data_IF_489911863323
#
_entry.id   IF_489911863323
#
_cell.length_a   1.000
_cell.length_b   1.000
_cell.length_c   1.000
_cell.angle_alpha   90.00
_cell.angle_beta   90.00
_cell.angle_gamma   90.00
#
_symmetry.space_group_name_H-M   'P 1'
#
loop_
_entity.id
_entity.type
_entity.pdbx_description
1 polymer ?
#
# COMPACT_ATOMS: atom_id res chain seq x y z
N UNK A 1 7.38 -10.74 15.37
CA UNK A 1 6.42 -10.67 16.38
C UNK A 1 5.65 -9.09 15.51
N UNK A 2 4.23 -8.54 15.71
CA UNK A 2 4.24 -7.33 15.00
C UNK A 2 5.07 -5.93 15.57
N UNK A 3 6.07 -5.91 16.63
CA UNK A 3 6.78 -5.11 17.33
C UNK A 3 7.92 -5.17 16.03
N UNK A 4 8.06 -6.15 15.89
CA UNK A 4 9.61 -6.09 14.39
C UNK A 4 9.29 -5.38 13.31
N UNK A 5 8.28 -5.62 12.89
CA UNK A 5 7.45 -5.15 11.58
C UNK A 5 7.36 -3.29 11.79
N UNK A 6 6.84 -3.40 12.93
CA UNK A 6 6.42 -1.77 13.34
C UNK A 6 8.20 -0.92 14.10
N UNK A 7 9.37 -1.81 13.89
CA UNK A 7 10.77 -1.04 14.15
C UNK A 7 11.06 -0.97 12.34
N UNK A 8 10.76 -1.67 11.86
CA UNK A 8 11.28 -1.95 10.48
C UNK A 8 10.31 -0.53 9.34
N UNK A 9 9.29 -0.38 9.96
CA UNK A 9 8.17 0.50 8.36
C UNK A 9 8.45 1.61 9.24
N UNK A 10 8.13 2.90 8.49
CA UNK A 10 8.47 4.04 8.81
C UNK A 10 6.80 4.46 9.14
N UNK A 11 6.45 5.56 9.98
CA UNK A 11 5.37 5.95 10.41
C UNK A 11 4.12 6.35 9.00
N UNK A 12 5.22 7.29 8.21
CA UNK A 12 4.71 7.71 6.88
C UNK A 12 4.56 6.57 6.05
N UNK A 13 4.82 5.47 5.65
CA UNK A 13 4.73 4.32 4.91
C UNK A 13 3.43 3.20 5.62
N UNK A 14 3.57 3.29 6.91
CA UNK A 14 2.07 2.95 7.28
C UNK A 14 0.74 3.58 6.70
N UNK A 15 1.16 5.28 6.86
CA UNK A 15 -0.25 5.72 6.35
C UNK A 15 -0.34 5.79 4.71
N UNK A 16 0.50 5.66 3.87
CA UNK A 16 0.21 5.08 2.83
C UNK A 16 0.42 3.87 2.37
N UNK A 17 0.49 2.68 3.03
CA UNK A 17 0.14 1.45 3.00
C UNK A 17 -1.48 1.43 3.58
N UNK A 18 -2.04 1.99 4.35
CA UNK A 18 -3.46 2.07 4.59
C UNK A 18 -4.09 3.16 3.35
N UNK A 19 -3.82 4.25 3.68
CA UNK A 19 -4.70 5.01 1.99
C UNK A 19 -4.96 4.08 0.39
N UNK A 20 -3.97 3.06 0.12
CA UNK A 20 -3.72 2.50 -1.02
C UNK A 20 -4.19 1.32 -0.40
N UNK A 21 -4.75 0.43 0.64
CA UNK A 21 -5.76 -0.42 0.72
C UNK A 21 -6.99 0.43 1.24
N UNK A 22 -7.14 1.58 1.27
CA UNK A 22 -8.51 2.23 1.34
C UNK A 22 -8.91 2.30 0.13
N UNK A 23 -8.18 2.86 -0.94
CA UNK A 23 -8.34 2.93 -2.26
C UNK A 23 -8.82 1.59 -3.34
N UNK A 24 -7.88 0.94 -2.87
CA UNK A 24 -8.20 -0.47 -3.14
C UNK A 24 -9.36 -1.33 -3.02
N UNK A 25 -9.80 -1.01 -1.69
CA UNK A 25 -11.06 -1.85 -0.81
C UNK A 25 -12.41 -0.88 -2.16
N UNK A 26 -12.56 0.38 -1.97
CA UNK A 26 -13.17 1.04 -2.91
C UNK A 26 -13.40 0.77 -4.27
N UNK A 27 -12.20 0.83 -4.97
CA UNK A 27 -11.97 0.25 -6.49
C UNK A 27 -12.44 -1.30 -6.56
N UNK A 28 -12.49 -1.99 -5.57
CA UNK A 28 -12.76 -3.20 -5.52
C UNK A 28 -14.36 -3.02 -4.85
N UNK A 29 -14.70 -2.40 -4.35
CA UNK A 29 -16.69 -2.41 -3.89
C UNK A 29 -17.61 -1.47 -5.20
N UNK A 30 -16.55 -1.01 -5.79
CA UNK A 30 -17.44 0.65 -6.79
C UNK A 30 -17.41 -0.51 -7.90
N UNK A 31 -15.91 -0.54 -8.38
CA UNK A 31 -15.37 -0.67 -9.55
C UNK A 31 -15.61 -2.10 -9.94
N UNK A 32 -16.47 -3.44 -9.76
CA UNK A 32 -16.55 -4.73 -9.41
C UNK A 32 -15.75 -5.27 -10.77
N UNK A 33 -15.33 -4.73 -11.87
CA UNK A 33 -14.24 -5.28 -13.50
C UNK A 33 -12.94 -4.66 -12.94
N UNK A 34 -12.34 -3.73 -12.21
CA UNK A 34 -11.28 -3.75 -12.48
C UNK A 34 -10.02 -4.30 -11.12
N UNK A 35 -8.91 -4.33 -12.07
CA UNK A 35 -8.13 -5.04 -11.46
C UNK A 35 -7.20 -4.50 -10.09
N UNK A 36 -7.84 -5.04 -8.89
CA UNK A 36 -7.17 -4.58 -7.61
C UNK A 36 -5.85 -5.22 -7.62
N UNK A 37 -5.37 -6.40 -8.11
CA UNK A 37 -4.04 -6.94 -8.15
C UNK A 37 -2.66 -6.38 -8.49
N UNK A 38 -2.95 -5.03 -8.97
CA UNK A 38 -1.49 -4.33 -9.54
C UNK A 38 -1.85 -3.22 -8.20
N UNK A 39 -2.78 -3.28 -7.15
CA UNK A 39 -2.31 -2.01 -6.26
C UNK A 39 -2.14 -3.14 -5.08
N UNK A 40 -2.22 -4.40 -5.21
CA UNK A 40 -2.14 -5.11 -3.90
C UNK A 40 -0.66 -5.44 -3.98
N UNK A 41 -0.55 -5.45 -5.27
CA UNK A 41 1.19 -6.08 -5.64
C UNK A 41 2.19 -4.94 -5.15
N UNK A 42 1.82 -3.08 -5.78
CA UNK A 42 2.41 -2.23 -5.03
C UNK A 42 2.46 -2.20 -3.55
N UNK A 43 1.24 -2.68 -2.70
CA UNK A 43 1.23 -2.65 -1.46
C UNK A 43 2.35 -3.35 -0.85
N UNK A 44 2.32 -4.70 -1.66
CA UNK A 44 2.92 -5.44 -0.89
C UNK A 44 4.94 -5.30 -1.03
N UNK A 45 5.16 -4.38 -2.36
CA UNK A 45 6.14 -4.10 -2.77
C UNK A 45 6.45 -2.48 -1.68
N UNK A 46 5.52 -1.84 -1.15
CA UNK A 46 5.58 -1.00 -0.25
C UNK A 46 6.00 -1.46 1.28
N UNK A 47 5.41 -2.29 1.69
CA UNK A 47 5.50 -3.21 2.90
C UNK A 47 6.47 -3.49 3.18
N UNK A 48 7.48 -4.36 2.17
CA UNK A 48 8.31 -5.04 2.29
C UNK A 48 9.92 -4.33 1.39
N UNK A 49 9.75 -3.36 1.21
CA UNK A 49 10.84 -2.20 0.75
C UNK A 49 10.80 -1.09 1.35
N UNK A 50 12.25 -0.56 1.43
CA UNK A 50 11.90 0.49 1.94
C UNK A 50 11.76 1.70 1.01
N UNK A 51 10.97 2.38 1.04
CA UNK A 51 10.27 3.51 -0.24
C UNK A 51 11.39 3.30 -1.21
N UNK A 52 10.59 2.58 -1.96
CA UNK A 52 11.23 3.49 -3.53
C UNK A 52 10.59 4.60 -3.52
N UNK A 53 11.36 5.35 -3.32
CA UNK A 53 11.16 6.84 -3.64
C UNK A 53 9.73 6.93 -5.09
N UNK A 54 9.08 8.21 -4.78
CA UNK A 54 8.66 8.72 -5.82
C UNK A 54 7.68 7.78 -6.98
N UNK A 55 7.55 6.55 -7.20
CA UNK A 55 6.68 6.06 -7.90
C UNK A 55 5.30 6.47 -7.50
N UNK A 56 4.70 6.41 -6.33
CA UNK A 56 3.80 6.30 -5.98
C UNK A 56 3.10 7.53 -5.33
N UNK A 57 4.19 8.85 -5.56
CA UNK A 57 3.95 10.39 -5.17
C UNK A 57 3.24 11.05 -6.72
N UNK A 58 2.36 10.11 -7.17
CA UNK A 58 1.58 11.40 -8.13
C UNK A 58 0.42 10.20 -8.72
N UNK A 59 -0.82 11.11 -8.24
CA UNK A 59 -1.86 10.29 -8.53
C UNK A 59 -3.40 10.65 -7.57
#
# INVERSE_FOLDING_TARGET
MIGDALQRLHPAQLRQAVQLLTRTEITLKQDYGQSVWADLEGLSLLLCHKALADVFIDG
#
